data_IF_003358430686
#
_entry.id   IF_003358430686
#
_cell.length_a   1.000
_cell.length_b   1.000
_cell.length_c   1.000
_cell.angle_alpha   90.00
_cell.angle_beta   90.00
_cell.angle_gamma   90.00
#
_symmetry.space_group_name_H-M   'P 1'
#
loop_
_entity.id
_entity.type
_entity.pdbx_description
1 polymer ?
#
# COMPACT_ATOMS: atom_id res chain seq x y z
N UNK A 1 31.29 -4.31 2.61
CA UNK A 1 29.67 -3.83 3.79
C UNK A 1 29.64 -4.72 5.23
N UNK A 2 29.14 -4.47 6.14
CA UNK A 2 29.12 -4.85 7.30
C UNK A 2 27.60 -5.44 7.66
N UNK A 3 27.66 -6.32 7.68
CA UNK A 3 25.95 -7.14 8.14
C UNK A 3 25.39 -5.97 8.71
N UNK A 4 25.95 -5.15 9.97
CA UNK A 4 24.78 -4.25 10.50
C UNK A 4 24.42 -2.77 9.18
N UNK A 5 25.21 -2.31 7.89
CA UNK A 5 24.84 -1.73 7.35
C UNK A 5 23.66 -1.91 6.39
N UNK A 6 23.67 -3.57 6.01
CA UNK A 6 22.91 -4.04 5.33
C UNK A 6 21.37 -3.92 6.07
N UNK A 7 21.58 -4.73 7.28
CA UNK A 7 19.69 -4.56 8.23
C UNK A 7 19.73 -3.31 8.85
N UNK A 8 20.39 -2.03 8.66
CA UNK A 8 20.09 -0.85 8.49
C UNK A 8 19.35 -0.17 7.65
N UNK A 9 19.93 -0.81 6.17
CA UNK A 9 19.36 0.34 5.02
C UNK A 9 18.01 -0.84 4.74
N UNK A 10 17.88 -1.90 5.05
CA UNK A 10 16.70 -2.71 5.26
C UNK A 10 15.69 -1.88 6.35
N UNK A 11 15.87 -1.86 7.13
CA UNK A 11 14.77 -0.66 8.26
C UNK A 11 14.48 0.83 7.91
N UNK A 12 15.39 1.35 6.87
CA UNK A 12 15.34 2.66 6.69
C UNK A 12 14.11 2.71 5.80
N UNK A 13 14.23 2.34 4.72
CA UNK A 13 13.05 2.67 3.48
C UNK A 13 11.69 1.55 4.00
N UNK A 14 11.82 0.95 4.63
CA UNK A 14 10.61 0.15 4.94
C UNK A 14 9.40 1.12 5.97
N UNK A 15 10.00 2.03 6.99
CA UNK A 15 9.23 3.17 8.19
C UNK A 15 8.83 3.44 6.69
N UNK A 16 9.11 3.81 5.58
CA UNK A 16 8.64 5.18 4.44
C UNK A 16 7.52 4.99 3.80
N UNK A 17 7.16 3.27 3.84
CA UNK A 17 5.96 2.93 3.16
C UNK A 17 4.75 3.50 3.37
N UNK A 18 4.35 3.51 5.13
CA UNK A 18 3.11 3.96 5.48
C UNK A 18 3.31 5.29 4.83
N UNK A 19 3.94 6.43 4.97
CA UNK A 19 4.50 8.00 4.83
C UNK A 19 4.30 7.85 3.25
N UNK A 20 4.86 6.95 2.54
CA UNK A 20 4.90 7.11 0.69
C UNK A 20 3.33 6.59 0.44
N UNK A 21 2.17 5.70 1.21
CA UNK A 21 1.38 5.78 0.65
C UNK A 21 0.28 6.76 1.06
N UNK A 22 0.01 7.50 2.15
CA UNK A 22 -0.24 8.41 2.75
C UNK A 22 -0.01 9.63 1.27
N UNK A 23 1.38 9.81 1.27
CA UNK A 23 1.97 11.20 0.14
C UNK A 23 0.79 10.82 -0.97
N UNK A 24 1.26 9.94 -1.69
CA UNK A 24 0.46 8.98 -2.74
C UNK A 24 -1.20 8.74 -2.79
N UNK A 25 -1.97 8.89 -1.69
CA UNK A 25 -3.07 9.37 -1.40
C UNK A 25 -3.46 10.46 -1.51
N UNK A 26 -3.03 11.55 -0.71
CA UNK A 26 -2.81 13.28 -0.59
C UNK A 26 -2.98 13.62 -2.14
N UNK A 27 -1.14 13.01 -2.61
CA UNK A 27 -1.18 13.86 -3.88
C UNK A 27 -1.21 13.31 -5.53
N UNK A 28 -1.26 11.81 -5.35
CA UNK A 28 -1.44 11.22 -6.68
C UNK A 28 -3.27 12.12 -7.20
N UNK A 29 -4.19 11.79 -6.52
CA UNK A 29 -5.35 12.17 -6.96
C UNK A 29 -5.35 13.78 -7.51
N UNK A 30 -4.46 14.82 -6.36
CA UNK A 30 -4.54 15.91 -6.95
C UNK A 30 -3.85 15.90 -8.35
N UNK A 31 -2.30 15.43 -8.54
CA UNK A 31 -1.61 15.47 -9.98
C UNK A 31 -2.85 14.70 -10.97
N UNK A 32 -3.34 13.85 -10.69
CA UNK A 32 -4.34 13.06 -11.84
C UNK A 32 -5.54 13.59 -12.10
N UNK A 33 -6.02 14.39 -11.11
CA UNK A 33 -7.40 15.35 -11.94
C UNK A 33 -7.16 15.86 -12.93
N UNK A 34 -6.44 16.78 -13.28
CA UNK A 34 -6.43 17.68 -13.89
C UNK A 34 -6.32 16.84 -15.65
N UNK A 35 -5.51 15.79 -15.40
CA UNK A 35 -5.20 15.53 -16.42
C UNK A 35 -6.30 14.18 -17.09
N UNK A 36 -7.57 14.03 -16.29
CA UNK A 36 -8.33 12.92 -16.63
C UNK A 36 -9.47 13.65 -17.16
N UNK A 37 -10.59 13.25 -17.68
CA UNK A 37 -12.58 13.58 -17.96
C UNK A 37 -13.15 12.78 -16.87
N UNK A 38 -12.83 11.98 -16.71
CA UNK A 38 -13.54 10.56 -15.67
C UNK A 38 -12.88 10.41 -14.00
N UNK A 39 -13.71 10.28 -13.24
CA UNK A 39 -13.49 9.86 -12.04
C UNK A 39 -12.70 8.57 -11.52
N UNK A 40 -13.17 7.68 -12.49
CA UNK A 40 -13.02 6.16 -12.91
C UNK A 40 -11.14 5.83 -12.40
N UNK A 41 -10.43 6.61 -13.49
CA UNK A 41 -8.97 6.68 -13.27
C UNK A 41 -8.23 6.57 -11.86
N UNK A 42 -9.19 8.27 -10.80
CA UNK A 42 -8.50 8.22 -9.61
C UNK A 42 -8.65 7.30 -8.80
N UNK A 43 -10.09 6.59 -9.07
CA UNK A 43 -10.36 5.53 -8.56
C UNK A 43 -9.43 4.10 -8.64
N UNK A 44 -9.34 3.80 -9.87
CA UNK A 44 -8.45 3.03 -9.96
C UNK A 44 -6.96 3.09 -9.71
N UNK A 45 -6.35 4.48 -9.39
CA UNK A 45 -4.75 4.64 -8.91
C UNK A 45 -5.02 4.27 -7.74
N UNK A 46 -6.13 4.74 -6.79
CA UNK A 46 -6.10 4.47 -5.66
C UNK A 46 -6.09 2.98 -5.16
N UNK A 47 -6.51 2.28 -5.77
CA UNK A 47 -6.78 0.43 -5.83
C UNK A 47 -5.29 0.03 -6.05
N UNK A 48 -4.47 0.92 -6.85
CA UNK A 48 -3.45 0.23 -7.70
C UNK A 48 -2.57 0.40 -6.27
N UNK A 49 -2.67 1.88 -5.53
CA UNK A 49 -1.39 2.32 -4.59
C UNK A 49 -1.81 1.22 -3.55
N UNK A 50 -3.01 0.64 -3.06
CA UNK A 50 -3.45 -0.04 -2.49
C UNK A 50 -2.65 -1.61 -2.42
N UNK A 51 -2.96 -1.99 -3.40
CA UNK A 51 -2.36 -3.42 -4.02
C UNK A 51 -0.83 -3.33 -3.99
N UNK A 52 0.39 -2.37 -4.48
CA UNK A 52 1.21 -2.44 -4.27
C UNK A 52 2.04 -2.15 -2.99
N UNK A 53 1.22 -1.50 -1.78
CA UNK A 53 1.87 -0.87 -0.37
C UNK A 53 1.36 -2.49 -0.15
N UNK A 54 0.18 -3.29 -0.06
CA UNK A 54 -0.86 -4.41 0.19
C UNK A 54 0.81 -5.67 -0.10
N UNK A 55 0.85 -5.82 -1.27
CA UNK A 55 2.11 -6.59 -1.90
C UNK A 55 3.42 -6.00 -1.34
N UNK A 56 3.80 -5.11 -0.96
CA UNK A 56 5.54 -4.85 -0.49
C UNK A 56 5.56 -5.77 1.18
N UNK A 57 4.07 -5.03 1.35
CA UNK A 57 4.17 -5.26 2.87
C UNK A 57 4.36 -6.42 2.97
N UNK A 58 3.60 -7.29 2.65
CA UNK A 58 3.47 -8.91 2.71
C UNK A 58 4.82 -9.31 2.47
N UNK A 59 5.51 -9.17 1.61
CA UNK A 59 7.01 -9.03 0.95
C UNK A 59 7.65 -9.37 2.02
N UNK A 60 8.00 -7.89 2.80
CA UNK A 60 8.56 -7.67 3.49
C UNK A 60 8.69 -7.79 5.23
N UNK A 61 6.88 -7.63 5.55
CA UNK A 61 6.92 -8.12 6.90
C UNK A 61 6.07 -8.97 7.48
N UNK A 62 5.71 -9.03 8.75
CA UNK A 62 4.75 -10.93 8.92
C UNK A 62 3.26 -9.61 8.53
N UNK A 63 2.68 -10.50 7.93
CA UNK A 63 1.27 -10.04 7.49
C UNK A 63 0.78 -9.41 9.41
N UNK A 64 0.09 -8.24 9.17
CA UNK A 64 -0.75 -7.43 10.09
C UNK A 64 -1.75 -6.38 9.41
N UNK A 65 -2.70 -6.26 10.16
CA UNK A 65 -3.36 -5.37 10.06
C UNK A 65 -3.79 -3.85 10.00
N UNK A 66 -1.98 -3.08 10.61
CA UNK A 66 -1.98 -1.99 10.98
C UNK A 66 -1.97 -1.41 9.37
N UNK A 67 -1.50 -1.91 8.27
CA UNK A 67 -1.53 -1.41 6.77
C UNK A 67 -2.36 -1.53 6.41
N UNK A 68 -3.33 -2.28 6.07
CA UNK A 68 -4.65 -2.52 5.58
C UNK A 68 -5.67 -1.03 6.22
N UNK A 69 -5.80 -1.61 7.74
CA UNK A 69 -6.41 -0.50 7.87
C UNK A 69 -5.92 1.40 7.58
N UNK A 70 -4.80 1.39 7.57
CA UNK A 70 -3.94 2.88 7.31
C UNK A 70 -4.69 2.89 5.68
N UNK A 71 -4.73 1.99 4.79
CA UNK A 71 -5.23 2.39 3.66
C UNK A 71 -6.91 3.17 3.98
N UNK A 72 -7.36 2.12 4.02
CA UNK A 72 -9.17 2.55 4.94
C UNK A 72 -8.99 3.94 5.49
N UNK A 73 -7.81 4.68 6.02
CA UNK A 73 -8.22 5.59 7.14
C UNK A 73 -7.25 6.80 5.77
N UNK A 74 -6.71 6.44 5.07
CA UNK A 74 -5.54 7.40 3.58
C UNK A 74 -7.12 7.56 2.67
N UNK A 75 -7.56 6.50 2.34
CA UNK A 75 -8.85 6.93 1.43
C UNK A 75 -10.06 7.80 2.04
N UNK A 76 -9.95 8.07 3.61
CA UNK A 76 -10.73 8.65 3.99
C UNK A 76 -10.40 9.88 4.29
N UNK A 77 -9.17 10.30 4.28
CA UNK A 77 -8.66 11.99 4.06
C UNK A 77 -9.05 12.22 2.66
N UNK A 78 -8.31 10.87 1.27
CA UNK A 78 -8.66 11.65 0.08
C UNK A 78 -9.70 11.62 -0.23
N UNK A 79 -10.75 10.84 0.29
CA UNK A 79 -11.92 11.63 0.08
C UNK A 79 -12.67 13.02 0.58
N UNK A 80 -12.62 13.43 1.24
CA UNK A 80 -12.85 14.82 2.21
C UNK A 80 -12.19 15.69 1.19
N UNK A 81 -11.08 15.47 0.68
CA UNK A 81 -10.11 16.38 -0.13
C UNK A 81 -10.32 16.26 -1.99
N UNK A 82 -11.06 15.45 -2.23
CA UNK A 82 -10.91 14.86 -3.60
C UNK A 82 -12.06 14.30 -4.22
N UNK A 83 -13.06 13.14 -3.45
CA UNK A 83 -13.98 12.86 -3.49
C UNK A 83 -15.48 13.16 -3.23
N UNK A 84 -16.87 13.08 -3.23
CA UNK A 84 -18.08 12.81 -3.00
C UNK A 84 -18.19 12.17 -1.70
N UNK A 85 -19.15 12.58 -0.87
CA UNK A 85 -19.42 11.68 0.40
C UNK A 85 -19.83 10.42 0.04
N UNK A 86 -20.72 10.09 -0.89
CA UNK A 86 -21.29 8.89 -1.05
C UNK A 86 -20.13 7.84 -1.21
N UNK A 87 -18.78 8.00 -1.84
CA UNK A 87 -17.83 7.70 -1.94
C UNK A 87 -17.11 6.65 -0.59
N UNK A 88 -17.72 6.94 0.69
CA UNK A 88 -17.10 7.13 1.70
C UNK A 88 -17.07 4.54 1.53
N UNK A 89 -17.68 4.30 1.62
CA UNK A 89 -17.31 2.33 1.41
C UNK A 89 -16.13 1.96 0.70
N UNK A 90 -15.87 2.77 -0.26
CA UNK A 90 -14.27 2.18 -0.92
C UNK A 90 -13.33 2.47 0.40
N UNK A 91 -13.61 2.92 1.20
CA UNK A 91 -12.69 2.69 2.27
C UNK A 91 -12.69 1.35 2.61
N UNK A 92 -13.66 0.33 2.49
CA UNK A 92 -13.60 -0.45 3.22
C UNK A 92 -13.28 -1.73 2.13
N UNK A 93 -13.73 -1.42 0.97
CA UNK A 93 -12.87 -1.99 -0.15
C UNK A 93 -11.24 -1.90 -0.34
N UNK A 94 -10.80 -0.94 -0.37
CA UNK A 94 -9.14 -0.28 -0.65
C UNK A 94 -8.83 -1.24 0.34
N UNK A 95 -9.34 -1.38 1.92
CA UNK A 95 -8.68 -1.97 3.20
C UNK A 95 -8.54 -3.38 2.65
N UNK A 96 -10.00 -3.77 2.18
CA UNK A 96 -9.73 -5.15 2.03
C UNK A 96 -8.92 -5.97 0.94
N UNK A 97 -8.58 -4.84 -0.31
CA UNK A 97 -7.86 -5.48 -1.56
C UNK A 97 -6.34 -5.16 -0.73
N UNK A 98 -5.91 -3.88 0.12
CA UNK A 98 -4.70 -4.05 0.87
C UNK A 98 -4.52 -5.97 1.41
N UNK A 99 -5.18 -5.71 2.10
CA UNK A 99 -5.21 -7.06 2.93
C UNK A 99 -5.05 -8.74 2.17
N UNK A 100 -5.89 -8.77 0.82
CA UNK A 100 -5.60 -9.47 0.19
C UNK A 100 -4.39 -9.71 -0.79
N UNK A 101 -3.91 -8.25 -0.74
CA UNK A 101 -2.48 -8.30 -1.83
C UNK A 101 -1.73 -8.81 -0.70
N UNK A 102 -1.48 -8.02 0.89
CA UNK A 102 -0.35 -8.42 1.50
C UNK A 102 -0.48 -10.23 1.83
N UNK A 103 -1.53 -10.93 1.82
CA UNK A 103 -1.72 -12.47 1.86
C UNK A 103 -1.01 -12.65 0.60
N UNK A 104 -1.30 -12.50 -0.67
CA UNK A 104 -0.65 -12.87 -1.68
C UNK A 104 1.07 -12.59 -1.67
N UNK A 105 1.23 -11.53 -1.25
CA UNK A 105 3.08 -11.08 -0.90
C UNK A 105 3.50 -12.10 -0.12
N UNK A 106 2.95 -12.18 1.03
CA UNK A 106 3.55 -13.17 2.13
C UNK A 106 3.66 -14.65 1.84
N UNK A 107 2.74 -15.12 0.17
CA UNK A 107 2.58 -16.18 0.46
C UNK A 107 4.32 -16.39 -0.81
N UNK A 108 4.38 -15.21 -1.55
CA UNK A 108 5.59 -15.31 -2.33
C UNK A 108 6.81 -15.11 -1.57
N UNK A 109 6.77 -14.06 -0.62
CA UNK A 109 7.99 -13.91 0.32
C UNK A 109 8.25 -15.24 1.52
N UNK A 110 7.52 -16.11 1.60
CA UNK A 110 7.79 -16.95 2.79
C UNK A 110 8.12 -18.25 1.54
N UNK A 111 7.71 -18.41 0.40
CA UNK A 111 8.38 -19.72 -0.71
C UNK A 111 10.35 -18.81 -0.98
N UNK A 112 10.31 -17.90 -1.03
CA UNK A 112 11.92 -17.56 -1.31
C UNK A 112 12.69 -17.81 0.06
N UNK A 113 11.65 -17.86 1.11
CA UNK A 113 12.63 -17.92 2.30
C UNK A 113 13.13 -19.42 2.51
N UNK A 114 12.20 -20.28 2.32
CA UNK A 114 12.68 -21.69 2.43
C UNK A 114 13.57 -22.07 1.11
N UNK A 115 13.37 -21.63 0.08
CA UNK A 115 14.26 -22.25 -0.70
C UNK A 115 16.12 -21.99 -0.84
N UNK A 116 15.91 -20.95 0.00
CA UNK A 116 17.26 -20.52 0.53
C UNK A 116 18.15 -21.38 1.53
N UNK A 117 17.46 -22.24 2.22
CA UNK A 117 17.35 -22.88 3.45
C UNK A 117 17.96 -24.55 2.87
N UNK A 118 17.94 -24.87 1.52
CA UNK A 118 18.21 -26.00 1.59
C UNK A 118 19.17 -26.36 0.21
N UNK A 119 20.21 -24.92 0.63
CA UNK A 119 21.65 -24.89 -0.48
C UNK A 119 22.69 -24.66 0.94
#
# INVERSE_FOLDING_TARGET
MTEQQDNDARKGWVKAIPYAMFAAYALGPLLLIPAVSSPWPVVAYIFAVAIIAGLIDGIAFRPNWSLPLLTGVGFWIAKALYFNDGTFFYSIAVTLTCAAAMGLGSLVGGSSSRSNAEV
#
